data_IF_120113142487
#
_entry.id   IF_120113142487
#
_cell.length_a   1.000
_cell.length_b   1.000
_cell.length_c   1.000
_cell.angle_alpha   90.00
_cell.angle_beta   90.00
_cell.angle_gamma   90.00
#
_symmetry.space_group_name_H-M   'P 1'
#
loop_
_entity.id
_entity.type
_entity.pdbx_description
1 polymer ?
#
# COMPACT_ATOMS: atom_id res chain seq x y z
N UNK A 1 -0.59 16.51 -3.82
CA UNK A 1 -2.38 15.65 -3.56
C UNK A 1 -3.05 17.09 -3.56
N UNK A 2 -3.09 17.69 -2.51
CA UNK A 2 -4.04 18.54 -2.42
C UNK A 2 -4.73 19.56 -3.27
N UNK A 3 -3.68 19.86 -4.00
CA UNK A 3 -3.93 20.33 -5.56
C UNK A 3 -4.92 19.82 -6.46
N UNK A 4 -5.13 18.57 -6.06
CA UNK A 4 -5.52 17.47 -7.20
C UNK A 4 -7.42 17.11 -6.53
N UNK A 5 -7.46 17.63 -5.03
CA UNK A 5 -8.96 17.86 -4.84
C UNK A 5 -9.86 17.86 -5.89
N UNK A 6 -9.99 18.86 -7.14
CA UNK A 6 -11.28 19.15 -7.68
C UNK A 6 -11.18 17.67 -8.89
N UNK A 7 -10.02 17.12 -9.05
CA UNK A 7 -10.16 15.91 -10.03
C UNK A 7 -9.93 14.49 -8.99
N UNK A 8 -10.01 14.39 -7.91
CA UNK A 8 -10.46 13.42 -6.49
C UNK A 8 -11.38 14.10 -5.60
N UNK A 9 -12.73 13.95 -6.11
CA UNK A 9 -13.67 14.37 -4.59
C UNK A 9 -13.86 13.82 -3.47
N UNK A 10 -13.57 12.35 -3.97
CA UNK A 10 -13.56 10.81 -2.87
C UNK A 10 -12.69 11.31 -2.34
N UNK A 11 -11.42 12.14 -1.99
CA UNK A 11 -10.61 11.81 -1.14
C UNK A 11 -10.45 12.40 0.22
N UNK A 12 -10.74 11.67 1.12
CA UNK A 12 -11.28 12.86 2.57
C UNK A 12 -9.88 12.56 3.82
N UNK A 13 -9.37 11.46 3.20
CA UNK A 13 -8.31 10.98 4.20
C UNK A 13 -6.78 11.27 3.36
N UNK A 14 -5.97 11.28 4.12
CA UNK A 14 -4.45 11.27 3.63
C UNK A 14 -3.62 11.01 5.04
N UNK A 15 -2.90 10.12 5.04
CA UNK A 15 -1.92 9.65 6.11
C UNK A 15 -0.75 9.46 5.78
N UNK A 16 0.09 9.88 5.95
CA UNK A 16 1.36 10.05 6.27
C UNK A 16 2.55 8.92 6.92
N UNK A 17 2.98 8.75 6.55
CA UNK A 17 4.06 7.67 7.39
C UNK A 17 5.32 8.74 8.27
N UNK A 18 5.68 9.46 7.64
CA UNK A 18 6.38 10.24 8.01
C UNK A 18 5.96 11.57 8.79
N UNK A 19 6.34 12.16 9.33
CA UNK A 19 5.79 14.05 10.16
C UNK A 19 5.38 14.66 9.01
N UNK A 20 4.58 15.28 9.59
CA UNK A 20 3.87 16.61 8.80
C UNK A 20 3.78 17.92 9.56
N UNK A 21 3.89 19.16 8.94
CA UNK A 21 4.01 20.59 9.07
C UNK A 21 2.34 20.88 9.61
N UNK A 22 1.80 21.53 10.23
CA UNK A 22 0.92 22.17 10.57
C UNK A 22 0.44 23.00 9.84
N UNK A 23 1.29 23.67 9.21
CA UNK A 23 0.78 24.44 7.80
C UNK A 23 0.35 23.15 6.08
N UNK A 24 0.89 22.28 6.45
CA UNK A 24 0.36 21.48 5.30
C UNK A 24 -1.40 20.87 6.24
N UNK A 25 -1.76 20.64 7.39
CA UNK A 25 -2.81 20.51 7.87
C UNK A 25 -3.70 21.69 7.77
N UNK A 26 -3.59 22.86 7.72
CA UNK A 26 -4.25 23.88 7.85
C UNK A 26 -5.15 23.78 6.39
N UNK A 27 -3.98 24.12 5.33
CA UNK A 27 -4.12 24.19 3.92
C UNK A 27 -4.96 22.18 3.38
N UNK A 28 -4.79 21.40 4.23
CA UNK A 28 -5.45 20.11 3.64
C UNK A 28 -7.10 20.08 4.10
N UNK A 29 -7.17 21.00 5.10
CA UNK A 29 -8.14 21.16 5.87
C UNK A 29 -9.13 22.08 5.75
N UNK A 30 -8.80 23.02 4.47
CA UNK A 30 -9.54 24.40 3.88
C UNK A 30 -9.94 23.31 2.31
N UNK A 31 -9.94 22.47 2.09
CA UNK A 31 -10.03 22.10 0.78
C UNK A 31 -11.13 20.16 1.73
N UNK A 32 -10.96 20.72 2.61
CA UNK A 32 -11.87 19.12 3.65
C UNK A 32 -11.03 17.64 3.54
N UNK A 33 -10.42 17.95 3.46
CA UNK A 33 -8.98 16.68 3.71
C UNK A 33 -8.50 16.47 4.98
N UNK A 34 -9.02 15.40 5.79
CA UNK A 34 -8.52 14.89 6.88
C UNK A 34 -6.42 14.29 7.07
N UNK A 35 -5.15 15.04 7.54
CA UNK A 35 -3.88 14.48 7.53
C UNK A 35 -4.06 14.13 8.65
N UNK A 36 -3.67 12.59 8.60
CA UNK A 36 -3.19 11.49 10.24
C UNK A 36 -1.81 11.46 9.67
N UNK A 37 -0.87 11.60 10.91
CA UNK A 37 0.17 10.72 10.77
C UNK A 37 -0.18 9.08 10.85
N UNK A 38 0.99 8.43 10.80
CA UNK A 38 0.48 7.12 10.63
C UNK A 38 0.46 6.51 12.23
N UNK A 39 1.33 7.16 13.59
CA UNK A 39 1.01 7.34 14.80
C UNK A 39 -0.65 7.66 15.19
N UNK A 40 -0.97 8.76 14.70
CA UNK A 40 -3.00 8.52 14.75
C UNK A 40 -3.40 8.19 14.71
N UNK A 41 -3.17 7.21 13.55
CA UNK A 41 -3.99 6.12 13.31
C UNK A 41 -4.05 5.16 14.02
N UNK A 42 -2.76 4.85 14.35
CA UNK A 42 -2.26 3.64 15.08
C UNK A 42 -2.86 3.83 16.68
N UNK A 43 -2.97 5.08 17.22
CA UNK A 43 -3.40 5.57 18.04
C UNK A 43 -5.16 5.69 18.34
N UNK A 44 -6.28 5.66 17.51
CA UNK A 44 -7.24 5.85 16.86
C UNK A 44 -7.22 4.39 16.48
N UNK A 45 -6.78 3.14 16.17
CA UNK A 45 -7.20 1.84 16.02
C UNK A 45 -7.01 1.02 17.32
N UNK A 46 -6.25 1.90 18.31
CA UNK A 46 -5.83 0.73 19.76
C UNK A 46 -7.74 1.64 20.55
N UNK A 47 -8.14 3.14 20.51
CA UNK A 47 -8.95 3.13 20.87
C UNK A 47 -10.26 2.96 20.54
N UNK A 48 -10.45 1.95 19.06
CA UNK A 48 -11.53 1.54 18.65
C UNK A 48 -11.77 0.27 19.19
N UNK A 49 -13.35 -0.19 19.39
CA UNK A 49 -13.73 -1.68 20.01
C UNK A 49 -13.16 -2.36 18.41
N UNK A 50 -12.84 -3.50 19.14
CA UNK A 50 -12.23 -4.70 18.50
C UNK A 50 -13.22 -5.05 17.50
N UNK A 51 -12.89 -4.43 15.82
CA UNK A 51 -14.07 -4.87 14.87
C UNK A 51 -13.59 -6.26 14.12
N UNK A 52 -14.60 -7.07 13.86
CA UNK A 52 -14.13 -8.25 13.70
C UNK A 52 -13.59 -8.87 12.30
N UNK A 53 -12.69 -9.18 12.50
CA UNK A 53 -11.35 -9.83 11.15
C UNK A 53 -12.10 -10.08 10.22
N UNK A 54 -12.48 -9.23 8.92
CA UNK A 54 -13.10 -9.64 7.39
C UNK A 54 -11.80 -10.08 6.67
N UNK A 55 -11.50 -11.85 6.73
CA UNK A 55 -10.79 -12.01 5.68
C UNK A 55 -10.78 -11.58 4.30
N UNK A 56 -10.04 -11.29 3.25
CA UNK A 56 -10.63 -11.22 1.96
C UNK A 56 -10.73 -12.80 1.11
N UNK A 57 -11.31 -12.55 0.01
CA UNK A 57 -11.81 -13.34 -0.73
C UNK A 57 -10.03 -14.14 -1.75
N UNK A 58 -10.10 -15.04 -2.40
CA UNK A 58 -9.07 -14.84 -3.34
C UNK A 58 -8.75 -14.01 -4.62
N UNK A 59 -10.38 -13.82 -4.65
CA UNK A 59 -10.15 -12.79 -6.26
C UNK A 59 -10.46 -11.43 -5.39
N UNK A 60 -10.47 -10.77 -4.33
CA UNK A 60 -10.31 -9.58 -4.44
C UNK A 60 -9.08 -8.99 -4.78
N UNK A 61 -9.19 -7.93 -5.36
CA UNK A 61 -7.77 -6.99 -5.34
C UNK A 61 -7.03 -7.12 -4.19
N UNK A 62 -5.67 -7.39 -3.94
CA UNK A 62 -4.85 -7.05 -3.08
C UNK A 62 -3.92 -5.83 -3.19
N UNK A 63 -2.94 -5.85 -4.62
CA UNK A 63 -2.94 -4.10 -5.09
C UNK A 63 -2.62 -4.06 -6.08
N UNK A 64 -2.34 -2.67 -6.59
CA UNK A 64 -1.98 -2.43 -8.07
C UNK A 64 -0.71 -1.82 -8.39
N UNK A 65 0.42 -2.24 -8.77
CA UNK A 65 1.45 -2.02 -8.92
C UNK A 65 1.81 -0.92 -10.46
N UNK A 66 2.08 -0.07 -10.13
CA UNK A 66 2.56 0.81 -11.26
C UNK A 66 3.99 0.47 -11.79
N UNK A 67 4.44 0.66 -12.56
CA UNK A 67 5.73 0.63 -13.23
C UNK A 67 5.66 1.61 -14.29
N UNK A 68 6.83 1.91 -14.64
CA UNK A 68 6.98 3.19 -15.24
C UNK A 68 6.63 3.52 -16.48
N UNK A 69 6.96 1.83 -17.23
CA UNK A 69 6.53 1.92 -18.39
C UNK A 69 7.32 2.61 -19.82
N UNK A 70 7.94 1.83 -20.71
CA UNK A 70 8.73 1.96 -21.20
C UNK A 70 7.58 3.62 -22.52
N UNK A 71 6.39 3.43 -22.57
CA UNK A 71 5.35 4.47 -23.27
C UNK A 71 5.20 5.36 -22.44
N UNK A 72 5.65 5.93 -21.69
CA UNK A 72 5.32 7.30 -21.06
C UNK A 72 4.28 7.55 -20.05
N UNK A 73 3.27 6.65 -19.87
CA UNK A 73 1.85 6.63 -19.27
C UNK A 73 2.13 5.26 -18.36
N UNK A 74 2.34 5.20 -16.77
CA UNK A 74 2.86 4.19 -15.70
C UNK A 74 1.30 2.95 -16.02
N UNK A 75 1.48 1.90 -16.42
CA UNK A 75 0.76 0.77 -16.71
C UNK A 75 0.42 0.14 -14.71
N UNK A 76 -0.63 -0.18 -14.19
CA UNK A 76 -1.28 -0.43 -13.49
C UNK A 76 -1.63 -1.88 -13.43
N UNK A 77 -0.55 -2.70 -12.86
CA UNK A 77 -0.99 -4.27 -12.38
C UNK A 77 -1.33 -4.85 -11.86
N UNK A 78 -1.88 -4.53 -12.12
CA UNK A 78 -3.85 -5.77 -10.68
C UNK A 78 -3.41 -7.24 -10.81
N UNK A 79 -3.16 -6.98 -8.54
CA UNK A 79 -2.38 -8.41 -8.80
C UNK A 79 -3.85 -8.47 -7.56
N UNK A 80 -4.20 -9.82 -7.56
CA UNK A 80 -5.11 -10.46 -6.60
C UNK A 80 -4.45 -11.33 -5.15
N UNK A 81 -5.23 -11.26 -4.64
CA UNK A 81 -5.18 -12.30 -3.06
C UNK A 81 -4.32 -13.78 -3.54
N UNK A 82 -5.36 -14.45 -4.67
CA UNK A 82 -4.75 -15.61 -4.78
C UNK A 82 -3.27 -15.18 -5.94
N UNK A 83 -3.29 -14.54 -6.81
CA UNK A 83 -1.85 -13.89 -7.54
C UNK A 83 -0.56 -14.36 -6.72
N UNK A 84 -0.75 -13.43 -4.70
CA UNK A 84 -0.17 -13.30 -4.20
C UNK A 84 0.26 -14.41 -3.39
N UNK A 85 -0.89 -15.15 -3.02
CA UNK A 85 -0.62 -16.72 -1.99
C UNK A 85 0.57 -17.86 -3.04
N UNK A 86 0.24 -17.52 -4.10
CA UNK A 86 0.61 -18.73 -5.43
C UNK A 86 2.14 -17.97 -5.61
N UNK A 87 2.73 -16.64 -5.48
CA UNK A 87 4.59 -16.45 -5.14
C UNK A 87 4.76 -16.67 -3.73
N UNK A 88 4.29 -16.21 -2.78
CA UNK A 88 4.10 -16.65 -1.64
C UNK A 88 4.75 -18.49 -1.49
N UNK A 89 3.83 -19.19 -1.87
CA UNK A 89 4.20 -20.61 -2.05
C UNK A 89 5.16 -20.91 -2.72
N UNK A 90 5.77 -20.49 -3.70
CA UNK A 90 6.83 -20.76 -4.52
C UNK A 90 8.15 -19.93 -4.06
N UNK A 91 7.89 -18.72 -3.44
CA UNK A 91 9.56 -18.65 -2.31
C UNK A 91 9.09 -19.36 -1.11
N UNK A 92 8.25 -19.87 -0.23
CA UNK A 92 8.88 -20.79 0.78
C UNK A 92 9.37 -21.82 0.20
N UNK A 93 8.93 -22.32 -0.59
CA UNK A 93 9.40 -23.59 -1.45
C UNK A 93 11.48 -23.34 -1.82
N UNK A 94 11.20 -22.37 -2.53
CA UNK A 94 12.53 -21.78 -2.97
C UNK A 94 13.94 -21.59 -1.75
N UNK A 95 13.11 -20.79 -1.11
CA UNK A 95 14.24 -19.80 0.01
C UNK A 95 13.83 -20.48 1.41
N UNK A 96 13.01 -21.35 1.61
CA UNK A 96 13.18 -22.63 2.59
C UNK A 96 12.84 -21.89 3.76
N UNK A 97 11.79 -20.62 3.97
CA UNK A 97 11.38 -19.51 4.88
C UNK A 97 9.67 -19.73 4.72
N UNK A 98 9.55 -19.75 6.24
CA UNK A 98 8.44 -19.72 6.76
C UNK A 98 7.81 -18.46 7.05
N UNK A 99 6.63 -17.81 5.94
CA UNK A 99 6.15 -16.90 6.05
C UNK A 99 4.89 -16.48 6.75
N UNK A 100 4.42 -15.89 7.60
CA UNK A 100 2.94 -15.78 8.57
C UNK A 100 2.57 -15.07 7.29
N UNK A 101 1.25 -15.72 7.29
CA UNK A 101 0.23 -14.68 6.32
C UNK A 101 0.04 -13.50 6.67
N UNK A 102 -0.07 -12.89 7.96
CA UNK A 102 -0.50 -11.68 8.25
C UNK A 102 0.70 -10.32 7.74
N UNK A 103 2.11 -10.80 8.01
CA UNK A 103 2.84 -9.99 7.51
C UNK A 103 3.25 -9.55 6.40
N UNK A 104 3.14 -10.07 5.36
CA UNK A 104 4.14 -10.79 3.81
C UNK A 104 3.97 -9.53 3.07
N UNK A 105 2.90 -8.56 2.67
CA UNK A 105 2.66 -7.94 1.69
C UNK A 105 3.75 -6.64 1.53
N UNK A 106 4.26 -6.29 2.33
CA UNK A 106 5.08 -5.21 2.52
C UNK A 106 6.16 -5.51 1.82
N UNK A 107 6.87 -6.56 2.60
CA UNK A 107 8.41 -7.19 2.94
C UNK A 107 8.57 -7.69 1.09
N UNK A 108 7.91 -8.60 0.35
CA UNK A 108 7.55 -8.90 -0.47
C UNK A 108 7.74 -8.45 -2.23
N UNK A 109 7.16 -7.00 -2.18
CA UNK A 109 7.15 -5.91 -2.82
C UNK A 109 8.39 -5.21 -2.71
N UNK A 110 9.14 -5.02 -1.53
CA UNK A 110 10.54 -4.23 -1.87
C UNK A 110 11.55 -5.31 -1.86
N UNK A 111 11.50 -6.65 -1.77
CA UNK A 111 12.65 -7.75 -2.18
C UNK A 111 12.26 -7.75 -3.24
N UNK A 112 10.63 -8.04 -3.90
CA UNK A 112 11.01 -8.02 -5.18
C UNK A 112 11.10 -6.95 -6.27
N UNK A 113 11.15 -5.77 -5.72
CA UNK A 113 11.41 -4.31 -6.49
C UNK A 113 13.16 -4.51 -6.51
N UNK A 114 13.88 -4.76 -5.05
CA UNK A 114 15.33 -5.02 -4.80
C UNK A 114 15.75 -6.06 -6.06
N UNK A 115 15.12 -7.53 -6.46
CA UNK A 115 15.79 -8.14 -6.84
C UNK A 115 15.27 -7.94 -7.89
N UNK A 116 14.50 -7.29 -9.17
CA UNK A 116 14.46 -6.86 -10.12
C UNK A 116 15.63 -5.81 -10.62
N UNK A 117 15.74 -4.64 -9.58
CA UNK A 117 16.82 -3.90 -9.93
C UNK A 117 18.34 -4.18 -9.83
N UNK A 118 17.99 -5.71 -8.75
CA UNK A 118 19.91 -6.58 -9.11
C UNK A 118 19.91 -7.73 -10.06
N UNK A 119 18.82 -7.80 -11.33
CA UNK A 119 19.01 -8.39 -11.85
C UNK A 119 20.15 -7.74 -13.29
N UNK A 120 20.40 -8.37 -13.78
CA UNK A 120 21.58 -7.82 -14.89
C UNK A 120 20.68 -7.24 -15.76
N UNK A 121 20.51 -5.77 -16.51
CA UNK A 121 20.07 -5.76 -17.64
C UNK A 121 20.02 -6.27 -18.90
N UNK A 122 18.85 -7.12 -19.68
CA UNK A 122 19.23 -7.43 -20.25
C UNK A 122 19.08 -6.48 -21.78
#
# INVERSE_FOLDING_TARGET
LIKRKPSCPSLLNVVLIHGFSDALKERASKEGIHVYSLVDVEERGKACEKREFQPPTPDDICTISYTSGTTGVPKGVIISHANTASVMQGLRFICNTDFSPSVCFFHVIDELTSAIDAAPSI
#
